data_IF_893758115697
#
_entry.id   IF_893758115697
#
_cell.length_a   1.000
_cell.length_b   1.000
_cell.length_c   1.000
_cell.angle_alpha   90.00
_cell.angle_beta   90.00
_cell.angle_gamma   90.00
#
_symmetry.space_group_name_H-M   'P 1'
#
loop_
_entity.id
_entity.type
_entity.pdbx_description
1 polymer ?
#
# COMPACT_ATOMS: atom_id res chain seq x y z
N UNK A 1 18.06 16.16 -12.08
CA UNK A 1 17.77 14.52 -11.20
C UNK A 1 17.89 13.59 -12.44
N UNK A 2 18.59 12.49 -12.45
CA UNK A 2 18.66 10.95 -13.21
C UNK A 2 17.49 10.67 -13.47
N UNK A 3 16.79 10.72 -14.58
CA UNK A 3 15.53 10.25 -14.67
C UNK A 3 15.80 8.38 -14.39
N UNK A 4 16.97 7.43 -15.07
CA UNK A 4 17.62 6.46 -14.83
C UNK A 4 17.47 6.40 -12.96
N UNK A 5 18.68 7.31 -11.99
CA UNK A 5 18.28 7.10 -10.74
C UNK A 5 16.99 6.95 -10.07
N UNK A 6 15.54 8.03 -10.85
CA UNK A 6 14.59 8.40 -9.89
C UNK A 6 13.51 6.63 -10.48
N UNK A 7 13.77 6.57 -11.66
CA UNK A 7 13.22 5.14 -11.77
C UNK A 7 13.34 3.92 -11.00
N UNK A 8 14.33 3.91 -11.03
CA UNK A 8 15.37 2.52 -10.26
C UNK A 8 14.93 3.34 -8.50
N UNK A 9 15.16 3.99 -7.93
CA UNK A 9 14.72 4.21 -6.83
C UNK A 9 13.16 4.32 -6.78
N UNK A 10 12.41 4.83 -7.26
CA UNK A 10 10.82 4.43 -7.07
C UNK A 10 10.41 2.62 -7.51
N UNK A 11 11.16 2.24 -8.03
CA UNK A 11 10.91 0.76 -8.28
C UNK A 11 11.50 0.02 -6.83
N UNK A 12 12.29 -0.08 -6.23
CA UNK A 12 12.93 -0.38 -5.18
C UNK A 12 12.09 -0.11 -4.05
N UNK A 13 11.47 1.33 -3.86
CA UNK A 13 10.73 1.12 -3.04
C UNK A 13 9.28 1.20 -2.54
N UNK A 14 9.39 0.69 -4.24
CA UNK A 14 7.46 0.03 -4.66
C UNK A 14 7.58 -1.00 -4.88
N UNK A 15 8.51 -2.10 -4.54
CA UNK A 15 8.74 -3.42 -4.57
C UNK A 15 7.59 -4.30 -5.30
N UNK A 16 6.69 -4.15 -4.89
CA UNK A 16 5.20 -4.82 -4.89
C UNK A 16 4.60 -4.72 -6.39
N UNK A 17 5.07 -3.37 -7.26
CA UNK A 17 5.29 -3.19 -8.97
C UNK A 17 5.69 -4.08 -9.50
N UNK A 18 6.84 -4.85 -9.36
CA UNK A 18 7.45 -5.86 -10.09
C UNK A 18 7.26 -7.70 -9.18
N UNK A 19 7.27 -7.14 -7.68
CA UNK A 19 6.97 -8.74 -7.58
C UNK A 19 5.83 -9.12 -7.05
N UNK A 20 4.37 -8.25 -7.23
CA UNK A 20 2.68 -8.49 -7.40
C UNK A 20 2.82 -9.31 -5.57
N UNK A 21 3.76 -8.96 -5.07
CA UNK A 21 3.41 -9.65 -3.58
C UNK A 21 3.96 -8.17 -2.67
N UNK A 22 3.57 -8.37 -1.23
CA UNK A 22 4.36 -7.31 -0.19
C UNK A 22 4.74 -8.91 0.68
N UNK A 23 6.35 -8.32 1.31
CA UNK A 23 6.93 -9.48 2.48
C UNK A 23 5.97 -9.62 3.74
N UNK A 24 6.11 -10.73 4.12
CA UNK A 24 5.02 -11.11 5.36
C UNK A 24 5.93 -9.94 6.46
N UNK A 25 7.37 -9.81 6.29
CA UNK A 25 7.34 -8.88 7.65
C UNK A 25 7.12 -7.27 7.61
N UNK A 26 6.80 -7.24 6.19
CA UNK A 26 6.11 -5.37 6.11
C UNK A 26 4.28 -5.14 6.95
N UNK A 27 3.66 -6.62 6.23
CA UNK A 27 2.08 -7.28 6.95
C UNK A 27 2.29 -7.02 8.34
N UNK A 28 2.70 -7.23 9.20
CA UNK A 28 2.63 -7.17 10.61
C UNK A 28 1.40 -8.02 10.91
N UNK A 29 0.84 -7.77 12.21
CA UNK A 29 -0.30 -7.75 12.94
C UNK A 29 -1.33 -7.24 11.85
N UNK A 30 -2.24 -8.55 11.49
CA UNK A 30 -3.62 -7.83 10.60
C UNK A 30 -4.60 -6.90 11.27
N UNK A 31 -4.81 -5.70 10.60
CA UNK A 31 -6.05 -4.90 11.55
C UNK A 31 -6.80 -5.09 10.96
N UNK A 32 -8.02 -5.89 10.18
CA UNK A 32 -9.26 -6.03 9.40
C UNK A 32 -10.03 -4.81 9.95
N UNK A 33 -10.15 -4.45 11.15
CA UNK A 33 -11.11 -2.87 10.76
C UNK A 33 -10.90 -2.37 10.77
N UNK A 34 -9.43 -1.57 10.35
CA UNK A 34 -9.14 -0.47 9.72
C UNK A 34 -8.94 -0.71 8.12
N UNK A 35 -8.85 -2.29 7.74
CA UNK A 35 -8.98 -2.27 6.28
C UNK A 35 -10.35 -2.39 5.57
N UNK A 36 -11.40 -2.56 6.45
CA UNK A 36 -12.31 -2.52 6.09
C UNK A 36 -13.17 -1.16 5.92
N UNK A 37 -12.39 -0.21 6.79
CA UNK A 37 -12.83 1.29 6.59
C UNK A 37 -11.93 1.92 5.36
N UNK A 38 -10.91 1.72 5.26
CA UNK A 38 -10.25 2.07 3.80
C UNK A 38 -10.62 2.21 2.46
N UNK A 39 -11.29 0.52 2.77
CA UNK A 39 -12.39 -0.40 1.33
C UNK A 39 -13.67 0.85 1.37
N UNK A 40 -14.34 1.13 2.63
CA UNK A 40 -15.59 2.30 2.44
C UNK A 40 -14.66 3.50 1.41
N UNK A 41 -13.69 3.72 1.37
CA UNK A 41 -13.66 4.92 0.78
C UNK A 41 -13.16 4.71 -0.86
N UNK A 42 -13.30 3.58 -1.44
CA UNK A 42 -12.87 3.19 -2.52
C UNK A 42 -13.18 3.81 -4.19
N UNK A 43 -14.52 3.84 -3.36
CA UNK A 43 -15.28 4.84 -4.54
C UNK A 43 -15.37 6.53 -4.15
N UNK A 44 -14.74 6.56 -3.56
CA UNK A 44 -14.16 8.23 -3.32
C UNK A 44 -13.20 8.71 -4.48
N UNK A 45 -13.66 9.29 -5.21
CA UNK A 45 -12.37 10.13 -6.18
C UNK A 45 -11.52 11.35 -5.53
N UNK A 46 -11.07 10.73 -4.24
CA UNK A 46 -10.36 11.82 -3.75
C UNK A 46 -9.00 11.13 -2.90
N UNK A 47 -8.15 12.14 -2.63
CA UNK A 47 -6.70 11.32 -1.78
C UNK A 47 -7.62 11.07 -0.37
N UNK A 48 -6.79 10.03 0.16
CA UNK A 48 -7.44 9.67 1.92
C UNK A 48 -6.14 9.76 2.72
N UNK A 49 -5.65 10.09 3.11
CA UNK A 49 -4.76 10.33 4.26
C UNK A 49 -4.77 9.62 5.30
N UNK A 50 -4.03 8.70 5.85
CA UNK A 50 -3.53 8.06 7.06
C UNK A 50 -2.90 8.61 7.89
N UNK A 51 -3.53 9.51 8.82
CA UNK A 51 -3.16 10.19 9.87
C UNK A 51 -2.80 9.52 11.63
N UNK A 52 -1.87 10.01 12.32
CA UNK A 52 -1.54 9.64 13.97
C UNK A 52 0.01 9.81 14.18
N UNK A 53 -0.52 8.87 15.50
CA UNK A 53 1.17 8.92 16.29
C UNK A 53 2.38 8.36 15.10
N UNK A 54 3.51 9.09 15.44
CA UNK A 54 4.60 7.78 15.21
C UNK A 54 4.50 6.74 15.57
N UNK A 55 5.27 5.84 14.64
CA UNK A 55 5.52 4.38 15.19
C UNK A 55 3.35 3.39 15.46
N UNK A 56 2.15 4.04 15.16
CA UNK A 56 1.16 3.11 15.35
C UNK A 56 0.69 2.72 14.25
N UNK A 57 1.32 2.45 13.49
CA UNK A 57 1.33 1.14 12.38
C UNK A 57 0.80 1.53 11.13
N UNK A 58 0.64 3.21 10.94
CA UNK A 58 0.05 3.41 9.05
C UNK A 58 0.50 2.92 8.52
N UNK A 59 2.10 2.83 7.92
CA UNK A 59 2.46 2.15 6.90
C UNK A 59 2.54 0.92 7.11
N UNK A 60 2.38 0.15 7.81
CA UNK A 60 1.76 -1.42 7.97
C UNK A 60 0.11 -2.01 7.08
N UNK A 61 -0.35 -0.90 7.83
CA UNK A 61 -1.97 -0.48 7.05
C UNK A 61 -1.94 -0.39 6.08
N UNK A 62 -1.09 0.44 5.41
CA UNK A 62 -1.00 0.80 3.71
C UNK A 62 -0.13 -0.52 3.45
N UNK A 63 0.49 -1.14 3.71
CA UNK A 63 1.57 -2.59 3.22
C UNK A 63 0.13 -3.48 3.17
N UNK A 64 -0.58 -3.77 4.04
CA UNK A 64 -2.13 -5.12 4.76
C UNK A 64 -2.36 -4.39 3.39
N UNK A 65 -3.08 -3.24 3.00
CA UNK A 65 -4.33 -2.70 1.87
C UNK A 65 -3.53 -3.48 0.75
N UNK A 66 -2.53 -2.98 -0.13
CA UNK A 66 -2.18 -3.15 -0.55
C UNK A 66 -1.61 -4.83 -0.92
N UNK A 67 -1.65 -5.19 -0.34
CA UNK A 67 -1.74 -6.39 -0.30
C UNK A 67 -3.16 -7.78 -0.66
N UNK A 68 -3.88 -6.49 -0.09
CA UNK A 68 -5.18 -7.03 -0.54
C UNK A 68 -6.28 -6.51 -2.09
N UNK A 69 -5.67 -5.27 -2.33
CA UNK A 69 -5.49 -4.86 -3.54
C UNK A 69 -5.00 -5.68 -4.56
N UNK A 70 -3.71 -5.93 -4.65
CA UNK A 70 -3.24 -7.29 -5.62
C UNK A 70 -3.76 -8.09 -5.70
N UNK A 71 -4.46 -9.06 -4.69
CA UNK A 71 -5.48 -10.21 -4.55
C UNK A 71 -6.47 -10.27 -5.25
N UNK A 72 -7.36 -8.91 -5.14
CA UNK A 72 -8.62 -8.68 -5.51
C UNK A 72 -8.64 -8.10 -6.21
N UNK A 73 -8.19 -7.45 -7.10
CA UNK A 73 -8.27 -6.31 -8.14
C UNK A 73 -7.76 -6.51 -9.12
N UNK A 74 -8.11 -6.67 -10.52
CA UNK A 74 -7.29 -6.78 -11.80
C UNK A 74 -7.19 -5.38 -12.12
N UNK A 75 -5.82 -4.84 -12.48
CA UNK A 75 -5.48 -3.43 -13.09
C UNK A 75 -6.31 -3.55 -14.28
N UNK A 76 -7.15 -2.71 -14.28
CA UNK A 76 -8.07 -2.03 -15.67
C UNK A 76 -6.85 -1.86 -16.90
N UNK A 77 -7.05 -2.48 -18.37
CA UNK A 77 -6.35 -2.44 -19.12
C UNK A 77 -5.95 -1.19 -19.79
#
# INVERSE_FOLDING_TARGET
MDKEFLISYLKKRNYWWQTKNVAPLDRGTERQDYIKKIQQSDKLERIICLSGIRRSGKTTILYQYIDLLLKTKKPEE
#
